data_IF_409342266904
#
_entry.id   IF_409342266904
#
_cell.length_a   1.000
_cell.length_b   1.000
_cell.length_c   1.000
_cell.angle_alpha   90.00
_cell.angle_beta   90.00
_cell.angle_gamma   90.00
#
_symmetry.space_group_name_H-M   'P 1'
#
loop_
_entity.id
_entity.type
_entity.pdbx_description
1 polymer ?
#
# COMPACT_ATOMS: atom_id res chain seq x y z
N UNK A 1 6.84 23.21 8.84
CA UNK A 1 6.81 21.81 9.43
C UNK A 1 6.79 22.01 10.88
N UNK A 2 5.21 21.07 10.88
CA UNK A 2 4.87 20.78 12.23
C UNK A 2 5.56 19.92 13.22
N UNK A 3 6.09 20.88 14.52
CA UNK A 3 6.41 19.97 15.33
C UNK A 3 6.48 18.93 15.83
N UNK A 4 5.32 17.80 15.61
CA UNK A 4 5.15 16.44 15.81
C UNK A 4 5.90 16.03 14.92
N UNK A 5 5.72 16.35 13.33
CA UNK A 5 6.65 15.38 12.35
C UNK A 5 8.28 15.85 12.26
N UNK A 6 8.48 16.87 13.28
CA UNK A 6 10.15 16.89 13.61
C UNK A 6 10.52 15.84 14.57
N UNK A 7 9.52 15.54 15.70
CA UNK A 7 9.55 14.80 16.81
C UNK A 7 9.38 13.69 16.34
N UNK A 8 8.24 13.11 15.63
CA UNK A 8 8.70 11.39 14.89
C UNK A 8 9.47 11.07 13.91
N UNK A 9 10.65 12.44 13.22
CA UNK A 9 11.60 12.14 12.28
C UNK A 9 12.68 11.87 13.48
N UNK A 10 13.36 12.32 15.14
CA UNK A 10 14.16 11.88 15.65
C UNK A 10 13.72 10.45 15.99
N UNK A 11 12.32 10.10 16.90
CA UNK A 11 12.19 8.83 17.00
C UNK A 11 12.57 7.61 15.92
N UNK A 12 11.89 7.65 14.79
CA UNK A 12 12.63 7.09 13.54
C UNK A 12 13.85 6.93 13.31
N UNK A 13 14.71 8.34 13.81
CA UNK A 13 16.02 8.08 13.31
C UNK A 13 16.81 7.22 14.69
N UNK A 14 15.98 7.67 15.63
CA UNK A 14 16.95 6.59 17.15
C UNK A 14 16.73 4.98 16.72
N UNK A 15 15.52 4.84 16.17
CA UNK A 15 14.73 3.14 15.66
C UNK A 15 15.98 2.96 14.61
N UNK A 16 15.93 3.45 13.96
CA UNK A 16 17.24 2.91 12.93
C UNK A 16 18.23 2.87 12.96
N UNK A 17 19.13 3.47 14.21
CA UNK A 17 20.60 3.61 14.99
C UNK A 17 20.38 2.28 15.52
N UNK A 18 19.62 2.56 17.08
CA UNK A 18 19.39 1.26 17.73
C UNK A 18 19.42 -0.41 16.40
N UNK A 19 18.34 -0.32 15.39
CA UNK A 19 18.34 -1.22 14.54
C UNK A 19 19.87 -1.59 14.15
N UNK A 20 20.79 -0.63 13.42
CA UNK A 20 22.34 -1.07 12.86
C UNK A 20 22.68 -1.19 13.82
N UNK A 21 22.77 -0.72 14.77
CA UNK A 21 23.53 -0.96 16.11
C UNK A 21 23.45 -2.75 16.83
N UNK A 22 22.23 -2.96 16.76
CA UNK A 22 22.02 -4.39 16.96
C UNK A 22 22.36 -5.37 15.68
N UNK A 23 22.21 -5.26 14.56
CA UNK A 23 22.34 -6.07 13.67
C UNK A 23 23.75 -5.74 12.67
N UNK A 24 24.78 -4.46 13.26
CA UNK A 24 25.80 -4.45 12.44
C UNK A 24 25.69 -4.16 11.18
N UNK A 25 24.61 -3.23 10.95
CA UNK A 25 24.41 -3.27 9.28
C UNK A 25 24.77 -2.14 8.98
N UNK A 26 24.59 -1.50 7.55
CA UNK A 26 24.68 -0.18 7.05
C UNK A 26 23.24 0.86 7.54
N UNK A 27 23.37 1.99 8.14
CA UNK A 27 22.48 2.33 8.55
C UNK A 27 20.93 2.33 7.06
N UNK A 28 21.69 2.37 5.64
CA UNK A 28 20.58 2.62 5.07
C UNK A 28 19.53 1.41 4.60
N UNK A 29 20.34 0.38 5.26
CA UNK A 29 19.98 -1.37 5.57
C UNK A 29 18.98 -0.90 6.80
N UNK A 30 19.32 -0.52 7.81
CA UNK A 30 18.45 -0.24 8.61
C UNK A 30 17.23 0.31 8.53
N UNK A 31 17.15 1.55 7.71
CA UNK A 31 16.41 2.38 7.14
C UNK A 31 15.72 1.32 6.17
N UNK A 32 15.95 0.78 5.41
CA UNK A 32 15.14 -0.06 4.52
C UNK A 32 13.90 -1.26 5.68
N UNK A 33 14.59 -1.71 6.52
CA UNK A 33 13.57 -2.79 7.15
C UNK A 33 12.95 -2.29 8.40
N UNK A 34 13.61 -0.75 9.29
CA UNK A 34 12.82 -0.14 9.92
C UNK A 34 11.57 0.14 9.06
N UNK A 35 11.72 1.13 7.65
CA UNK A 35 10.49 1.77 7.52
C UNK A 35 9.49 0.25 6.70
N UNK A 36 10.49 -0.53 6.18
CA UNK A 36 8.83 -1.60 6.07
C UNK A 36 8.64 -2.49 6.88
N UNK A 37 9.32 -2.51 7.89
CA UNK A 37 8.38 -3.44 9.07
C UNK A 37 7.29 -2.30 9.71
N UNK A 38 7.35 -1.23 9.44
CA UNK A 38 5.90 -0.33 9.60
C UNK A 38 5.01 -0.18 8.67
N UNK A 39 5.41 -0.87 7.51
CA UNK A 39 4.28 -0.51 5.97
C UNK A 39 3.75 -2.71 6.53
N UNK A 40 4.19 -3.66 6.69
CA UNK A 40 4.00 -4.55 7.24
C UNK A 40 3.20 -5.18 8.63
N UNK A 41 3.68 -4.37 9.50
CA UNK A 41 2.66 -4.32 10.28
C UNK A 41 1.22 -3.50 9.97
N UNK A 42 1.07 -2.20 9.05
CA UNK A 42 -0.05 -1.60 8.41
C UNK A 42 -0.65 -2.35 7.54
N UNK A 43 0.02 -3.60 7.52
CA UNK A 43 -0.66 -4.36 6.32
C UNK A 43 -0.66 -3.59 4.78
N UNK A 44 0.26 -2.81 4.64
CA UNK A 44 0.37 -1.52 3.32
C UNK A 44 1.11 -2.68 1.99
N UNK A 45 2.00 -3.78 2.77
CA UNK A 45 2.59 -4.71 2.19
C UNK A 45 3.08 -6.29 3.06
N UNK A 46 2.83 -6.90 2.21
CA UNK A 46 2.99 -8.41 3.05
C UNK A 46 3.88 -8.90 3.44
N UNK A 47 5.22 -8.46 2.90
CA UNK A 47 6.63 -8.94 3.14
C UNK A 47 7.73 -7.90 1.97
N UNK A 48 8.70 -7.86 3.00
CA UNK A 48 9.66 -6.93 1.96
C UNK A 48 10.95 -7.84 2.46
N UNK A 49 11.30 -8.30 1.20
CA UNK A 49 12.55 -9.02 0.68
C UNK A 49 14.03 -8.17 0.42
N UNK A 50 15.25 -7.98 0.91
CA UNK A 50 16.25 -6.94 0.34
C UNK A 50 16.75 -7.37 -0.54
N UNK A 51 16.84 -6.34 -1.91
CA UNK A 51 17.57 -6.74 -3.16
C UNK A 51 18.36 -5.68 -3.10
N UNK A 52 19.53 -5.16 -3.29
CA UNK A 52 20.06 -4.16 -3.80
C UNK A 52 21.17 -4.19 -4.33
N UNK A 53 20.00 -3.32 -5.79
CA UNK A 53 20.75 -2.95 -7.33
C UNK A 53 21.24 -1.58 -7.13
N UNK A 54 22.62 -1.17 -7.80
CA UNK A 54 22.43 0.27 -7.96
C UNK A 54 23.58 0.92 -8.89
N UNK A 55 22.74 0.06 -10.02
CA UNK A 55 24.53 0.17 -10.99
C UNK A 55 23.62 0.64 -12.41
N UNK A 56 24.40 1.00 -13.33
CA UNK A 56 24.45 1.10 -14.83
C UNK A 56 23.09 2.00 -15.12
N UNK A 57 22.65 3.25 -13.89
CA UNK A 57 21.42 3.80 -13.92
C UNK A 57 20.14 2.82 -13.30
N UNK A 58 20.29 1.92 -12.86
CA UNK A 58 19.41 0.94 -12.52
C UNK A 58 19.44 1.36 -10.89
N UNK A 59 18.25 1.00 -10.65
CA UNK A 59 18.45 0.47 -8.47
C UNK A 59 17.18 0.28 -8.90
N UNK A 60 17.30 -0.81 -7.13
CA UNK A 60 15.92 -1.61 -6.35
C UNK A 60 17.04 -1.74 -5.15
N UNK A 61 15.51 -1.60 -4.08
CA UNK A 61 16.31 -1.70 -2.84
C UNK A 61 15.94 -3.17 -2.01
N UNK A 62 14.69 -3.20 -2.40
CA UNK A 62 14.28 -4.45 -2.30
C UNK A 62 12.56 -4.84 -3.22
N UNK A 63 11.89 -5.80 -2.74
CA UNK A 63 10.38 -6.76 -3.35
C UNK A 63 9.72 -7.20 -2.26
N UNK A 64 8.59 -7.39 -2.85
CA UNK A 64 7.40 -7.26 -1.89
C UNK A 64 7.34 -8.70 -2.13
N UNK A 65 8.21 -10.06 -2.24
CA UNK A 65 8.07 -11.50 -2.52
C UNK A 65 7.78 -12.12 -4.10
N UNK A 66 7.25 -12.77 -3.90
CA UNK A 66 7.11 -13.99 -5.28
C UNK A 66 5.64 -12.65 -6.05
N UNK A 67 5.51 -12.38 -7.21
CA UNK A 67 4.17 -12.24 -7.46
C UNK A 67 3.11 -13.33 -7.37
N UNK A 68 3.52 -14.71 -7.71
CA UNK A 68 2.07 -15.08 -7.36
C UNK A 68 1.88 -15.19 -6.44
N UNK A 69 2.24 -15.38 -4.78
CA UNK A 69 1.79 -15.34 -3.58
C UNK A 69 1.04 -13.75 -3.36
N UNK A 70 1.43 -12.98 -4.08
CA UNK A 70 0.93 -11.38 -3.97
C UNK A 70 -0.05 -10.89 -5.29
N UNK A 71 -1.32 -11.94 -5.56
CA UNK A 71 -2.05 -11.39 -6.71
C UNK A 71 -1.61 -11.07 -8.06
N UNK A 72 -0.53 -11.56 -8.18
CA UNK A 72 0.48 -11.19 -9.18
C UNK A 72 0.61 -9.83 -9.56
N UNK A 73 0.67 -9.30 -8.30
CA UNK A 73 1.51 -7.96 -8.19
C UNK A 73 2.65 -7.39 -8.23
N UNK A 74 3.74 -7.59 -9.03
CA UNK A 74 4.97 -7.16 -8.58
C UNK A 74 5.21 -5.75 -7.58
N UNK A 75 5.44 -6.36 -6.72
CA UNK A 75 5.56 -4.91 -5.77
C UNK A 75 7.48 -4.82 -5.66
N UNK A 76 7.97 -3.57 -6.07
CA UNK A 76 9.40 -3.30 -6.09
C UNK A 76 9.48 -1.84 -4.97
N UNK A 77 10.59 -1.78 -4.06
CA UNK A 77 10.64 -1.02 -3.03
C UNK A 77 12.10 -0.17 -3.50
N UNK A 78 12.14 1.02 -3.15
CA UNK A 78 13.51 1.55 -3.53
C UNK A 78 13.48 2.53 -2.07
N UNK A 79 14.74 3.27 -1.92
CA UNK A 79 14.58 4.26 -0.69
C UNK A 79 15.42 5.38 -0.96
N UNK A 80 14.65 6.42 -0.47
CA UNK A 80 15.47 7.93 -1.02
C UNK A 80 15.50 8.15 1.12
N UNK A 81 16.48 7.63 1.28
CA UNK A 81 17.50 8.06 2.99
C UNK A 81 18.28 8.89 2.83
N UNK A 82 17.70 10.20 4.02
CA UNK A 82 18.40 11.51 4.06
C UNK A 82 19.38 11.08 5.53
N UNK A 83 21.07 11.18 5.26
CA UNK A 83 21.20 11.09 6.80
C UNK A 83 21.72 12.28 7.43
N UNK A 84 21.17 13.27 7.16
CA UNK A 84 20.99 14.38 8.04
C UNK A 84 19.81 14.70 8.59
N UNK A 85 20.25 15.01 9.72
CA UNK A 85 19.30 15.13 11.34
C UNK A 85 17.98 16.26 11.42
N UNK A 86 18.03 16.74 10.36
CA UNK A 86 16.46 17.03 9.89
C UNK A 86 16.22 16.52 9.15
N UNK A 87 14.36 17.19 8.58
CA UNK A 87 13.40 16.67 7.42
C UNK A 87 13.75 17.27 6.92
N UNK A 88 14.35 16.78 5.39
CA UNK A 88 14.60 17.58 4.20
C UNK A 88 13.30 17.02 2.96
N UNK A 89 13.20 17.86 2.17
CA UNK A 89 12.42 17.93 1.40
C UNK A 89 12.71 17.20 0.00
N UNK A 90 12.06 16.08 -0.37
CA UNK A 90 11.39 15.25 -1.93
C UNK A 90 10.86 16.04 -2.83
N UNK A 91 11.00 16.46 -3.62
CA UNK A 91 10.54 16.82 -5.05
C UNK A 91 10.06 15.62 -5.99
N UNK A 92 8.85 16.36 -7.07
CA UNK A 92 8.00 15.01 -7.73
C UNK A 92 9.15 14.64 -8.71
N UNK A 93 9.63 15.48 -9.03
CA UNK A 93 11.47 15.07 -10.38
C UNK A 93 12.52 13.94 -9.58
N UNK A 94 12.50 14.13 -7.89
CA UNK A 94 13.32 13.28 -7.38
C UNK A 94 12.65 11.51 -7.44
N UNK A 95 11.39 11.49 -6.82
CA UNK A 95 10.55 10.72 -7.00
C UNK A 95 10.42 9.99 -8.41
N UNK A 96 10.09 10.86 -9.32
CA UNK A 96 10.04 9.90 -11.30
C UNK A 96 11.12 9.44 -11.35
N UNK A 97 12.33 9.99 -10.90
CA UNK A 97 13.89 9.74 -11.36
C UNK A 97 14.20 8.77 -11.03
N UNK A 98 13.93 8.15 -9.19
CA UNK A 98 14.10 6.89 -8.91
C UNK A 98 13.20 5.97 -9.60
N UNK A 99 12.00 6.07 -9.65
CA UNK A 99 11.34 5.19 -11.03
C UNK A 99 11.14 4.95 -11.66
N UNK A 100 12.09 5.88 -12.18
CA UNK A 100 12.85 5.39 -14.02
C UNK A 100 13.42 4.19 -13.93
N UNK A 101 14.71 4.42 -12.88
CA UNK A 101 15.87 3.84 -12.53
C UNK A 101 15.19 2.34 -12.28
N UNK A 102 14.14 2.07 -11.45
CA UNK A 102 13.46 0.36 -11.15
C UNK A 102 12.74 0.27 -12.57
N UNK A 103 12.33 0.94 -13.10
CA UNK A 103 11.44 0.74 -14.18
C UNK A 103 12.86 0.33 -15.40
N UNK A 104 13.99 0.91 -15.38
CA UNK A 104 15.20 0.20 -16.15
C UNK A 104 15.64 -1.32 -15.96
N UNK A 105 15.38 -1.29 -14.34
CA UNK A 105 15.67 -2.72 -13.96
C UNK A 105 14.73 -3.72 -14.01
N UNK A 106 13.93 -3.32 -13.75
CA UNK A 106 12.30 -4.19 -14.93
C UNK A 106 12.76 -4.36 -15.89
N UNK A 107 13.22 -3.64 -16.95
CA UNK A 107 12.91 -3.81 -18.30
C UNK A 107 14.18 -4.75 -18.39
N UNK A 108 15.38 -4.29 -18.29
CA UNK A 108 16.44 -5.60 -18.41
C UNK A 108 16.19 -6.57 -17.48
N UNK A 109 15.52 -7.09 -16.50
CA UNK A 109 15.67 -8.14 -16.22
C UNK A 109 14.64 -9.12 -17.11
N UNK A 110 13.65 -8.31 -17.08
CA UNK A 110 12.59 -9.11 -18.46
C UNK A 110 13.05 -9.22 -19.34
N UNK A 111 13.77 -9.09 -20.32
CA UNK A 111 14.56 -9.13 -21.38
C UNK A 111 15.51 -9.79 -20.97
N UNK A 112 16.68 -10.26 -20.04
CA UNK A 112 17.67 -11.05 -19.67
C UNK A 112 19.07 -10.25 -19.72
N UNK A 113 18.75 -8.79 -20.30
CA UNK A 113 20.16 -8.28 -20.41
C UNK A 113 20.44 -8.13 -19.13
N UNK A 114 20.36 -7.85 -18.22
CA UNK A 114 20.65 -7.89 -16.41
C UNK A 114 21.64 -8.46 -16.31
N UNK A 115 21.50 -10.30 -16.45
CA UNK A 115 22.23 -10.89 -16.66
C UNK A 115 23.95 -11.06 -16.58
N UNK A 116 24.06 -10.11 -17.66
CA UNK A 116 25.41 -9.64 -18.18
C UNK A 116 26.14 -8.75 -17.51
N UNK A 117 25.28 -8.09 -16.06
CA UNK A 117 25.58 -6.89 -16.15
C UNK A 117 25.92 -7.02 -14.51
N UNK A 118 25.18 -8.04 -13.53
CA UNK A 118 25.21 -8.26 -12.36
C UNK A 118 25.96 -10.10 -11.50
N UNK A 119 26.09 -9.86 -10.94
CA UNK A 119 26.57 -11.23 -10.23
C UNK A 119 25.79 -12.43 -9.87
N UNK A 120 25.50 -13.71 -10.60
CA UNK A 120 24.72 -14.83 -10.47
C UNK A 120 24.69 -14.74 -8.65
N UNK A 121 25.91 -14.81 -7.85
CA UNK A 121 25.49 -15.19 -6.34
C UNK A 121 25.08 -13.68 -5.57
N UNK A 122 24.42 -12.72 -6.64
CA UNK A 122 23.99 -11.27 -5.83
C UNK A 122 22.45 -11.32 -5.55
N UNK A 123 21.71 -10.72 -4.69
CA UNK A 123 20.52 -10.64 -4.80
C UNK A 123 19.62 -10.58 -5.26
N UNK A 124 20.17 -9.40 -6.31
CA UNK A 124 19.36 -8.48 -7.10
C UNK A 124 19.32 -9.62 -8.92
N UNK A 125 20.37 -10.27 -9.03
CA UNK A 125 20.31 -11.88 -9.69
C UNK A 125 18.95 -12.14 -9.29
N UNK A 126 18.72 -13.25 -8.12
CA UNK A 126 17.28 -13.59 -8.00
C UNK A 126 16.08 -12.84 -8.09
N UNK A 127 15.96 -11.82 -7.49
CA UNK A 127 14.73 -10.75 -8.34
C UNK A 127 14.90 -10.71 -9.87
N UNK A 128 16.14 -10.53 -10.29
CA UNK A 128 15.78 -10.63 -11.70
C UNK A 128 15.38 -11.90 -12.77
N UNK A 129 15.75 -12.87 -11.94
CA UNK A 129 15.54 -14.09 -12.29
C UNK A 129 13.49 -14.76 -12.59
N UNK A 130 13.33 -13.65 -10.55
CA UNK A 130 11.98 -13.90 -10.97
C UNK A 130 10.92 -13.02 -11.81
N UNK A 131 11.65 -11.90 -11.59
CA UNK A 131 10.80 -10.94 -12.48
C UNK A 131 10.40 -11.69 -14.20
N UNK A 132 11.94 -12.14 -14.37
CA UNK A 132 12.29 -12.56 -16.32
C UNK A 132 11.07 -13.80 -16.24
N UNK A 133 11.27 -15.07 -15.02
CA UNK A 133 10.15 -16.15 -14.70
C UNK A 133 8.32 -15.83 -14.87
N UNK A 134 8.16 -14.84 -13.44
CA UNK A 134 6.86 -14.51 -13.97
C UNK A 134 6.39 -13.93 -14.52
N UNK A 135 7.37 -12.95 -15.65
CA UNK A 135 6.25 -11.37 -16.23
C UNK A 135 5.00 -12.34 -17.09
N UNK A 136 5.08 -13.25 -17.45
CA UNK A 136 3.68 -13.39 -18.30
C UNK A 136 2.56 -13.51 -17.45
N UNK A 137 2.61 -13.77 -15.92
CA UNK A 137 1.77 -13.86 -14.81
C UNK A 137 1.69 -12.17 -14.46
N UNK A 138 2.37 -11.24 -14.57
CA UNK A 138 2.46 -10.47 -13.75
C UNK A 138 1.42 -9.59 -14.33
N UNK A 139 0.52 -8.73 -13.32
CA UNK A 139 -0.58 -8.40 -14.02
C UNK A 139 -0.69 -6.77 -13.59
N UNK A 140 0.44 -6.42 -12.27
CA UNK A 140 0.27 -4.61 -11.83
C UNK A 140 1.76 -4.76 -11.56
N UNK A 141 2.13 -3.62 -11.71
CA UNK A 141 3.78 -3.39 -10.59
C UNK A 141 3.29 -2.20 -9.77
N UNK A 142 3.98 -2.59 -8.80
CA UNK A 142 4.08 -0.90 -8.07
C UNK A 142 5.39 -0.54 -7.25
N UNK A 143 5.86 0.67 -7.78
CA UNK A 143 6.87 1.15 -7.46
C UNK A 143 6.82 1.69 -6.05
N UNK A 144 7.13 1.44 -4.94
CA UNK A 144 7.14 1.93 -3.50
C UNK A 144 8.19 2.59 -3.22
N UNK A 145 8.47 3.68 -3.25
CA UNK A 145 9.20 5.07 -2.81
C UNK A 145 9.16 5.08 -1.18
N UNK A 146 10.09 4.38 -0.61
CA UNK A 146 10.36 5.18 1.15
C UNK A 146 11.31 6.07 1.75
N UNK A 147 10.60 7.49 1.87
CA UNK A 147 11.47 8.22 2.34
C UNK A 147 11.68 8.69 3.92
N UNK A 148 12.65 8.97 4.67
CA UNK A 148 12.46 9.93 5.43
C UNK A 148 12.65 11.57 5.69
N UNK A 149 12.25 11.52 4.15
CA UNK A 149 11.80 13.06 4.04
C UNK A 149 10.69 13.51 3.67
N UNK A 150 10.19 15.00 3.36
CA UNK A 150 8.60 15.56 3.38
C UNK A 150 8.89 15.29 1.73
N UNK A 151 7.27 15.08 1.66
CA UNK A 151 6.91 14.98 -0.18
C UNK A 151 6.18 16.70 -0.21
N UNK A 152 6.90 17.45 -1.15
CA UNK A 152 6.27 18.42 -1.53
C UNK A 152 5.38 18.50 -2.93
N UNK A 153 4.43 18.08 -3.19
CA UNK A 153 3.53 17.47 -4.03
C UNK A 153 2.29 18.39 -3.66
N UNK A 154 1.54 19.02 -4.21
CA UNK A 154 0.24 19.24 -4.05
C UNK A 154 -1.28 18.43 -4.39
N UNK A 155 -0.58 17.52 -5.17
CA UNK A 155 -1.22 16.19 -5.65
C UNK A 155 -0.29 15.00 -5.51
N UNK A 156 -0.85 13.94 -4.79
CA UNK A 156 -0.21 12.76 -4.89
C UNK A 156 -0.41 11.72 -5.81
N UNK A 157 -0.65 12.54 -6.82
CA UNK A 157 -1.03 11.29 -7.69
C UNK A 157 0.20 11.10 -8.99
N UNK A 158 0.40 10.46 -8.89
CA UNK A 158 1.81 10.19 -9.98
C UNK A 158 0.98 9.01 -11.21
N UNK A 159 1.18 10.04 -12.59
CA UNK A 159 0.66 9.12 -14.09
C UNK A 159 1.98 7.74 -13.85
N UNK A 160 0.87 6.51 -13.81
CA UNK A 160 1.82 5.44 -14.02
C UNK A 160 2.43 5.33 -15.46
N UNK A 161 3.61 4.42 -15.47
CA UNK A 161 4.86 4.71 -16.85
C UNK A 161 4.40 3.00 -17.10
N UNK A 162 4.19 3.25 -18.61
CA UNK A 162 4.17 1.72 -19.21
C UNK A 162 5.05 0.82 -19.19
N UNK A 163 5.45 -0.32 -18.97
CA UNK A 163 6.72 -1.12 -18.75
C UNK A 163 6.15 -2.64 -19.59
N UNK A 164 6.84 -2.47 -20.68
CA UNK A 164 6.53 -3.80 -21.73
C UNK A 164 5.42 -4.43 -21.72
N UNK A 165 4.01 -3.43 -21.72
CA UNK A 165 2.65 -3.91 -21.59
C UNK A 165 1.97 -3.91 -20.15
N UNK A 166 2.81 -3.24 -18.98
CA UNK A 166 2.08 -3.56 -17.72
C UNK A 166 2.64 -2.09 -17.55
N UNK A 167 1.45 -1.55 -16.71
CA UNK A 167 1.90 -0.22 -16.18
C UNK A 167 2.22 -0.70 -14.52
N UNK A 168 3.23 0.37 -14.54
CA UNK A 168 4.07 0.69 -13.34
C UNK A 168 3.18 1.65 -11.93
N UNK A 169 2.83 1.66 -11.00
CA UNK A 169 1.77 2.83 -10.30
C UNK A 169 3.17 3.11 -10.00
N UNK A 170 3.29 4.37 -9.48
CA UNK A 170 4.39 4.69 -8.11
C UNK A 170 3.78 5.33 -6.87
N UNK A 171 4.17 4.56 -5.79
CA UNK A 171 3.27 4.70 -4.33
C UNK A 171 4.44 5.56 -3.48
N UNK A 172 4.63 6.71 -3.37
CA UNK A 172 5.76 7.32 -2.19
C UNK A 172 5.14 7.02 -1.21
N UNK A 173 5.86 6.53 0.02
CA UNK A 173 5.79 6.94 1.27
C UNK A 173 6.93 7.73 2.24
N UNK A 174 6.37 9.08 2.02
CA UNK A 174 7.02 9.82 2.94
C UNK A 174 6.94 9.67 4.36
N UNK A 175 8.29 10.92 5.06
CA UNK A 175 7.92 10.60 6.67
C UNK A 175 6.40 10.94 7.00
N UNK A 176 5.54 12.17 5.98
CA UNK A 176 4.30 12.44 6.67
C UNK A 176 3.10 11.31 6.62
N UNK A 177 3.76 10.59 5.55
CA UNK A 177 2.90 9.47 5.42
C UNK A 177 2.68 8.67 6.72
N UNK A 178 3.82 8.21 6.18
CA UNK A 178 4.69 7.01 7.88
C UNK A 178 3.96 7.54 9.10
N UNK A 179 3.76 8.80 9.13
CA UNK A 179 3.95 9.15 10.89
C UNK A 179 1.93 9.27 10.55
N UNK A 180 1.43 10.02 10.09
CA UNK A 180 0.14 9.60 9.48
C UNK A 180 -0.72 8.10 9.91
N UNK A 181 0.24 7.29 8.90
CA UNK A 181 -0.11 5.86 9.18
C UNK A 181 0.06 5.44 10.65
N UNK A 182 0.88 5.63 11.28
CA UNK A 182 1.02 5.09 12.66
C UNK A 182 0.36 5.74 13.83
N UNK A 183 0.18 7.28 13.99
CA UNK A 183 -1.03 8.25 14.40
C UNK A 183 -2.73 7.38 14.31
N UNK A 184 -2.61 6.93 12.96
CA UNK A 184 -3.79 6.68 12.42
C UNK A 184 -4.69 5.15 13.56
N UNK A 185 -3.45 4.51 13.61
CA UNK A 185 -3.44 3.22 14.44
C UNK A 185 -3.39 3.91 16.11
N UNK A 186 -3.45 5.08 16.52
CA UNK A 186 -3.20 5.43 17.62
C UNK A 186 -4.36 6.28 17.68
N UNK A 187 -4.57 7.41 16.91
CA UNK A 187 -6.14 7.93 16.95
C UNK A 187 -6.75 8.17 15.50
N UNK A 188 -7.76 7.50 15.28
CA UNK A 188 -8.84 7.69 13.82
C UNK A 188 -8.79 9.38 14.14
N UNK A 189 -9.10 9.55 13.13
CA UNK A 189 -9.67 10.84 12.43
C UNK A 189 -10.69 10.08 12.11
N UNK A 190 -11.97 10.43 13.04
CA UNK A 190 -13.63 10.46 12.71
C UNK A 190 -13.98 10.48 11.31
N UNK A 191 -14.76 9.39 10.66
CA UNK A 191 -15.48 9.62 9.53
C UNK A 191 -16.81 10.32 9.66
N UNK A 192 -17.87 11.19 9.50
CA UNK A 192 -18.63 11.12 9.53
C UNK A 192 -19.49 11.34 8.41
N UNK A 193 -20.12 10.18 8.06
CA UNK A 193 -20.72 9.84 6.78
C UNK A 193 -22.39 9.90 6.98
N UNK A 194 -22.83 11.77 6.78
CA UNK A 194 -24.47 11.66 6.04
C UNK A 194 -24.93 10.98 4.75
N UNK A 195 -25.73 9.77 5.43
CA UNK A 195 -26.47 8.82 4.57
C UNK A 195 -27.12 10.07 3.49
N UNK A 196 -27.83 10.78 4.28
CA UNK A 196 -28.36 12.17 3.65
C UNK A 196 -27.74 12.21 2.01
N UNK A 197 -26.80 12.73 1.75
CA UNK A 197 -25.58 12.68 1.04
C UNK A 197 -25.56 11.93 -0.17
N UNK A 198 -25.78 10.39 -0.12
CA UNK A 198 -26.19 9.70 -0.38
C UNK A 198 -27.21 8.54 -0.61
N UNK A 199 -28.54 9.41 -0.77
CA UNK A 199 -29.71 9.06 -1.45
C UNK A 199 -30.77 8.67 -0.40
N UNK A 200 -30.41 9.27 1.48
CA UNK A 200 -31.51 8.94 2.12
C UNK A 200 -30.92 8.17 3.81
N UNK A 201 -32.23 8.17 4.52
CA UNK A 201 -31.71 7.30 5.30
C UNK A 201 -31.67 5.38 4.87
N UNK A 202 -31.28 4.95 5.90
CA UNK A 202 -31.81 3.48 5.51
C UNK A 202 -32.39 2.60 6.58
N UNK A 203 -33.50 1.83 5.91
CA UNK A 203 -34.44 1.13 6.93
C UNK A 203 -33.21 -0.03 7.40
N UNK A 204 -33.25 -0.33 9.12
CA UNK A 204 -32.29 -0.91 9.83
C UNK A 204 -32.65 -1.74 10.75
N UNK A 205 -32.70 -3.12 10.80
CA UNK A 205 -33.00 -4.05 11.64
C UNK A 205 -31.76 -4.26 13.10
N UNK A 206 -32.64 -3.81 14.00
CA UNK A 206 -31.72 -3.89 15.34
C UNK A 206 -31.51 -5.41 15.97
N UNK A 207 -30.42 -5.94 15.94
CA UNK A 207 -30.07 -7.32 16.32
C UNK A 207 -30.14 -6.67 18.14
N UNK A 208 -30.88 -7.88 18.63
CA UNK A 208 -30.73 -8.13 19.98
C UNK A 208 -29.47 -8.71 20.59
N UNK A 209 -28.94 -7.94 21.69
CA UNK A 209 -27.49 -7.64 22.21
C UNK A 209 -27.64 -8.44 23.49
N UNK A 210 -26.96 -9.37 23.86
CA UNK A 210 -27.03 -10.07 25.37
C UNK A 210 -26.02 -9.17 25.81
N UNK A 211 -24.92 -8.65 25.47
CA UNK A 211 -23.62 -7.82 26.03
C UNK A 211 -24.57 -6.42 25.17
N UNK A 212 -24.12 -5.81 26.15
CA UNK A 212 -24.89 -3.93 26.43
C UNK A 212 -23.54 -3.27 25.67
N UNK A 213 -21.86 -3.83 25.33
CA UNK A 213 -20.84 -3.34 24.70
C UNK A 213 -21.19 -2.55 23.50
N UNK A 214 -21.64 -3.11 22.41
CA UNK A 214 -22.13 -2.14 21.38
C UNK A 214 -23.74 -2.93 20.49
N UNK A 215 -24.02 -1.85 20.32
CA UNK A 215 -25.57 -1.93 19.37
C UNK A 215 -24.66 -2.67 17.91
N UNK A 216 -25.92 -3.58 17.34
CA UNK A 216 -25.71 -4.28 16.32
C UNK A 216 -26.56 -3.49 15.28
N UNK A 217 -27.03 -3.61 13.72
CA UNK A 217 -27.88 -3.63 13.14
C UNK A 217 -27.50 -4.25 12.00
N UNK A 218 -28.55 -4.72 11.30
CA UNK A 218 -29.19 -5.32 9.76
C UNK A 218 -29.89 -4.34 8.75
N UNK A 219 -28.76 -3.69 7.87
CA UNK A 219 -29.23 -2.94 6.90
C UNK A 219 -29.46 -3.41 5.22
N UNK A 220 -29.90 -3.13 4.46
CA UNK A 220 -29.47 -3.56 3.15
C UNK A 220 -29.57 -1.99 2.94
N UNK A 221 -28.62 -2.02 1.66
CA UNK A 221 -28.13 -0.76 1.21
C UNK A 221 -27.76 -1.20 -0.19
N UNK A 222 -28.38 -0.41 -1.49
CA UNK A 222 -27.99 -0.60 -2.53
C UNK A 222 -26.46 -0.39 -2.94
N UNK A 223 -26.06 -1.24 -3.99
CA UNK A 223 -24.64 -1.37 -4.11
C UNK A 223 -24.17 0.06 -4.28
N UNK A 224 -25.04 1.03 -5.08
CA UNK A 224 -24.56 2.25 -5.80
C UNK A 224 -23.99 3.24 -4.58
N UNK A 225 -25.25 3.30 -3.51
CA UNK A 225 -24.64 4.21 -2.61
C UNK A 225 -23.42 3.67 -1.68
N UNK A 226 -23.22 2.36 -1.75
CA UNK A 226 -21.97 2.10 -1.20
C UNK A 226 -20.73 2.38 -2.16
N UNK A 227 -20.58 2.30 -3.35
CA UNK A 227 -19.72 2.70 -4.46
C UNK A 227 -19.65 4.17 -4.28
N UNK A 228 -20.53 5.14 -4.00
CA UNK A 228 -20.66 6.88 -3.94
C UNK A 228 -19.75 6.95 -2.43
N UNK A 229 -20.38 6.53 -1.50
CA UNK A 229 -19.44 6.38 -0.03
C UNK A 229 -18.01 6.28 -0.32
N UNK A 230 -17.46 5.11 -1.41
CA UNK A 230 -16.22 4.39 -1.32
C UNK A 230 -15.40 5.95 -2.10
N UNK A 231 -16.55 6.65 -3.19
CA UNK A 231 -16.00 7.21 -3.95
C UNK A 231 -15.50 8.63 -3.28
N UNK A 232 -16.18 8.74 -2.22
CA UNK A 232 -15.54 10.06 -1.57
C UNK A 232 -14.85 10.01 -0.72
N UNK A 233 -14.86 8.78 0.24
CA UNK A 233 -14.09 8.62 1.36
C UNK A 233 -12.78 8.06 1.20
N UNK A 234 -13.07 6.58 0.16
CA UNK A 234 -11.39 6.18 -0.18
C UNK A 234 -11.37 5.12 0.49
N UNK A 235 -9.73 5.56 0.78
CA UNK A 235 -8.90 4.28 1.49
C UNK A 235 -9.16 4.80 3.44
N UNK A 236 -9.61 6.09 3.39
CA UNK A 236 -10.42 6.25 5.00
C UNK A 236 -11.18 5.69 5.51
N UNK A 237 -12.32 4.94 4.31
CA UNK A 237 -13.24 3.98 4.41
C UNK A 237 -12.71 2.88 5.21
N UNK A 238 -11.73 2.62 5.11
CA UNK A 238 -11.34 0.65 4.83
C UNK A 238 -9.84 1.07 5.89
N UNK A 239 -9.05 2.03 6.26
CA UNK A 239 -8.33 1.85 7.51
C UNK A 239 -8.20 1.58 8.19
N UNK A 240 -9.66 0.56 8.89
CA UNK A 240 -9.31 -0.81 9.81
C UNK A 240 -9.54 -2.27 8.98
N UNK A 241 -9.73 -2.30 7.54
CA UNK A 241 -9.97 -3.30 6.61
C UNK A 241 -8.26 -3.95 6.55
N UNK A 242 -7.92 -4.99 7.27
CA UNK A 242 -7.16 -5.63 6.98
C UNK A 242 -6.48 -6.05 5.85
N UNK A 243 -7.85 -6.25 5.16
CA UNK A 243 -8.26 -6.67 3.09
C UNK A 243 -8.55 -5.71 2.65
N UNK A 244 -8.23 -4.41 2.87
CA UNK A 244 -8.10 -3.65 1.85
C UNK A 244 -7.71 -3.47 0.84
N UNK A 245 -6.97 -4.04 0.29
CA UNK A 245 -6.53 -4.53 -1.06
C UNK A 245 -6.63 -5.71 -1.58
N UNK A 246 -7.11 -7.13 -1.32
CA UNK A 246 -7.67 -7.99 -1.54
C UNK A 246 -8.68 -7.63 -3.36
N UNK A 247 -8.00 -7.86 -3.98
CA UNK A 247 -7.84 -7.61 -5.77
C UNK A 247 -9.11 -8.21 -6.01
N UNK A 248 -9.54 -7.66 -7.31
CA UNK A 248 -10.89 -8.36 -7.84
C UNK A 248 -10.65 -9.91 -8.54
N UNK A 249 -9.43 -10.26 -8.21
CA UNK A 249 -8.86 -11.48 -8.75
C UNK A 249 -8.75 -12.63 -7.90
N UNK A 250 -9.08 -12.45 -6.93
CA UNK A 250 -8.87 -13.35 -5.31
C UNK A 250 -10.65 -14.49 -6.48
N UNK A 251 -10.55 -15.70 -5.87
CA UNK A 251 -11.39 -16.60 -6.13
C UNK A 251 -13.03 -15.91 -5.63
N UNK A 252 -12.86 -15.68 -4.70
CA UNK A 252 -14.34 -14.81 -4.07
C UNK A 252 -14.55 -13.73 -4.32
N UNK A 253 -13.59 -12.11 -5.03
CA UNK A 253 -13.61 -11.53 -5.67
C UNK A 253 -14.71 -11.66 -7.21
N UNK A 254 -13.64 -12.80 -7.80
CA UNK A 254 -14.35 -13.38 -8.74
C UNK A 254 -15.75 -13.52 -9.23
N UNK A 255 -16.06 -14.94 -7.83
CA UNK A 255 -17.75 -15.10 -7.56
C UNK A 255 -18.28 -13.92 -7.59
N UNK A 256 -18.00 -13.00 -6.92
CA UNK A 256 -18.43 -11.49 -6.47
C UNK A 256 -19.22 -11.15 -7.81
N UNK A 257 -17.56 -10.60 -8.47
CA UNK A 257 -17.83 -10.10 -10.27
C UNK A 257 -18.85 -10.77 -10.76
N UNK A 258 -18.73 -12.33 -10.53
CA UNK A 258 -19.50 -13.44 -12.14
C UNK A 258 -21.10 -12.94 -11.06
N UNK A 259 -21.36 -12.55 -10.11
CA UNK A 259 -22.66 -12.90 -9.68
C UNK A 259 -23.77 -11.41 -10.41
N UNK A 260 -22.37 -10.05 -9.54
CA UNK A 260 -22.90 -9.37 -10.08
C UNK A 260 -23.01 -8.87 -11.90
N UNK A 261 -21.98 -9.32 -12.41
CA UNK A 261 -23.13 -8.98 -14.20
C UNK A 261 -23.59 -10.20 -14.54
N UNK A 262 -23.65 -11.79 -13.93
CA UNK A 262 -24.51 -12.50 -14.89
C UNK A 262 -25.84 -12.76 -14.15
N UNK A 263 -25.99 -13.00 -12.48
CA UNK A 263 -27.12 -13.14 -11.96
C UNK A 263 -27.59 -12.22 -10.87
N UNK A 264 -27.33 -10.59 -10.91
CA UNK A 264 -27.59 -9.79 -9.69
C UNK A 264 -28.71 -9.74 -8.87
N UNK A 265 -29.42 -10.66 -9.20
CA UNK A 265 -30.84 -10.65 -7.96
C UNK A 265 -30.48 -12.06 -7.60
N UNK A 266 -29.44 -12.80 -7.21
CA UNK A 266 -29.04 -13.41 -6.55
C UNK A 266 -27.59 -13.21 -5.65
N UNK A 267 -27.54 -12.00 -5.45
CA UNK A 267 -26.51 -10.95 -5.04
C UNK A 267 -26.08 -11.29 -3.32
N UNK A 268 -27.76 -11.35 -2.72
CA UNK A 268 -27.46 -11.94 -1.07
C UNK A 268 -27.80 -13.16 -0.98
N UNK A 269 -28.18 -14.20 -2.08
CA UNK A 269 -28.33 -15.67 -1.50
C UNK A 269 -26.64 -16.00 -1.49
N UNK A 270 -25.47 -15.47 -2.61
CA UNK A 270 -24.38 -15.94 -3.02
C UNK A 270 -23.17 -15.28 -2.00
N UNK A 271 -23.45 -14.56 -1.55
CA UNK A 271 -22.34 -13.45 -1.68
C UNK A 271 -22.76 -13.19 -0.28
N UNK A 272 -21.31 -12.99 0.88
CA UNK A 272 -21.48 -12.44 2.29
C UNK A 272 -21.87 -10.90 2.31
N UNK A 273 -22.62 -10.40 3.04
CA UNK A 273 -22.62 -9.10 3.55
C UNK A 273 -20.93 -8.41 3.76
N UNK A 274 -21.36 -7.23 3.68
CA UNK A 274 -19.90 -5.85 4.22
C UNK A 274 -20.47 -5.67 5.87
N UNK A 275 -19.54 -5.87 6.96
CA UNK A 275 -19.60 -5.66 8.55
C UNK A 275 -18.91 -4.00 8.30
N UNK A 276 -19.84 -3.20 8.64
CA UNK A 276 -19.14 -1.66 9.15
C UNK A 276 -19.18 -1.77 10.78
N UNK A 277 -18.05 -0.97 11.36
CA UNK A 277 -18.14 -0.47 12.68
C UNK A 277 -18.17 1.24 13.32
N UNK A 278 -18.77 1.58 13.93
CA UNK A 278 -19.08 3.13 13.78
C UNK A 278 -19.19 3.44 15.48
N UNK A 279 -18.34 4.54 16.02
CA UNK A 279 -18.40 4.91 17.07
C UNK A 279 -19.87 5.42 17.42
N UNK A 280 -20.47 5.73 16.59
CA UNK A 280 -21.76 6.62 16.92
C UNK A 280 -22.87 6.12 15.59
N UNK A 281 -24.18 6.11 15.75
CA UNK A 281 -24.98 5.59 14.82
C UNK A 281 -26.47 6.60 15.11
N UNK A 282 -26.60 7.79 14.77
CA UNK A 282 -27.76 8.80 14.94
C UNK A 282 -28.94 8.14 14.12
N UNK A 283 -29.98 7.75 14.74
CA UNK A 283 -31.18 7.36 13.91
C UNK A 283 -32.69 8.60 14.00
N UNK A 284 -32.63 8.50 13.17
CA UNK A 284 -34.15 9.46 12.50
C UNK A 284 -35.50 8.62 13.24
#
# INVERSE_FOLDING_TARGET
>A
MTEKISEFFKELNLEIQSHQESYNELELTSFFEVFTNYLIKAEVIDTADKSYCNINGMRVDGYGGDPIDHDYVLNLIVSDYSYNNEVEVINRADVESLCKKVVKFISKSQDGTIFSEIDESSDEYGLADIIKLRWPQIQRIKIIVISNKSLNVRKQEFEPIPVNGIYADFVPWDINRLATLIESGREKEPIEIELKDFGGSIRALQAHNINSEFDSYLCIMPGEVIANIYEKYRNRLLENNVRVFLQARRQVNKGIKNTIEKNPTMFFGFNNGITATASKVDKE
#
